data_IF_561630199981
#
_entry.id   IF_561630199981
#
_cell.length_a   1.000
_cell.length_b   1.000
_cell.length_c   1.000
_cell.angle_alpha   90.00
_cell.angle_beta   90.00
_cell.angle_gamma   90.00
#
_symmetry.space_group_name_H-M   'P 1'
#
loop_
_entity.id
_entity.type
_entity.pdbx_description
1 polymer ?
#
# COMPACT_ATOMS: atom_id res chain seq x y z
N UNK A 1 22.34 6.10 12.60
CA UNK A 1 21.01 5.74 12.55
C UNK A 1 21.07 4.10 11.36
N UNK A 2 21.01 3.47 12.14
CA UNK A 2 20.41 2.01 10.99
C UNK A 2 19.48 2.95 9.60
N UNK A 3 19.74 1.80 8.67
CA UNK A 3 18.90 1.80 7.41
C UNK A 3 17.20 1.72 7.92
N UNK A 4 16.56 2.12 7.40
CA UNK A 4 14.87 1.69 8.06
C UNK A 4 14.52 1.39 6.80
N UNK A 5 13.05 0.54 7.13
CA UNK A 5 12.15 0.07 6.18
C UNK A 5 10.71 0.32 6.42
N UNK A 6 10.42 0.54 5.09
CA UNK A 6 8.88 0.69 5.10
C UNK A 6 7.70 0.49 4.21
N UNK A 7 6.80 0.08 4.60
CA UNK A 7 5.63 -0.70 3.65
C UNK A 7 4.87 1.01 2.97
N UNK A 8 4.83 0.67 1.57
CA UNK A 8 3.90 1.87 1.04
C UNK A 8 2.78 1.04 0.18
N UNK A 9 1.52 1.21 0.71
CA UNK A 9 0.51 0.98 -0.32
C UNK A 9 -0.35 1.93 -1.06
N UNK A 10 -0.18 1.91 -2.55
CA UNK A 10 -1.21 2.55 -3.18
C UNK A 10 -2.41 1.76 -3.56
N UNK A 11 -3.09 2.10 -3.22
CA UNK A 11 -4.60 1.99 -2.98
C UNK A 11 -5.54 1.98 -3.86
N UNK A 12 -6.35 1.06 -4.48
CA UNK A 12 -6.95 0.79 -5.34
C UNK A 12 -7.36 2.15 -6.58
N UNK A 13 -7.72 3.61 -5.66
CA UNK A 13 -7.87 4.83 -6.26
C UNK A 13 -6.41 5.42 -7.37
N UNK A 14 -5.34 5.48 -6.36
CA UNK A 14 -4.16 5.53 -7.03
C UNK A 14 -3.70 4.46 -8.41
N UNK A 15 -4.25 3.62 -7.86
CA UNK A 15 -4.00 2.37 -9.19
C UNK A 15 -5.03 2.69 -10.32
N UNK A 16 -6.45 3.15 -10.22
CA UNK A 16 -6.96 3.28 -11.06
C UNK A 16 -6.93 4.78 -12.12
N UNK A 17 -6.37 5.75 -10.75
CA UNK A 17 -6.36 6.90 -11.52
C UNK A 17 -4.76 7.19 -12.14
N UNK A 18 -4.42 6.13 -12.34
CA UNK A 18 -2.71 6.08 -13.00
C UNK A 18 -1.91 6.99 -12.42
N UNK A 19 -1.71 6.96 -11.24
CA UNK A 19 -0.50 7.95 -10.35
C UNK A 19 0.68 7.47 -9.76
N UNK A 20 0.69 5.87 -10.13
CA UNK A 20 1.38 4.98 -9.40
C UNK A 20 3.15 5.32 -9.70
N UNK A 21 3.23 6.28 -11.16
CA UNK A 21 4.81 6.49 -11.55
C UNK A 21 5.06 8.12 -10.68
N UNK A 22 4.31 9.07 -11.18
CA UNK A 22 4.12 10.01 -10.47
C UNK A 22 4.43 10.07 -8.69
N UNK A 23 4.04 9.18 -8.32
CA UNK A 23 4.12 8.81 -6.50
C UNK A 23 5.22 8.05 -6.36
N UNK A 24 5.77 7.15 -7.37
CA UNK A 24 7.02 6.36 -7.07
C UNK A 24 8.03 7.18 -7.60
N UNK A 25 7.91 7.97 -8.22
CA UNK A 25 9.31 9.38 -8.53
C UNK A 25 8.67 10.20 -7.11
N UNK A 26 7.81 10.72 -6.45
CA UNK A 26 8.63 11.26 -5.29
C UNK A 26 9.71 10.57 -4.27
N UNK A 27 8.97 9.66 -4.02
CA UNK A 27 10.70 8.37 -3.54
C UNK A 27 11.47 8.39 -3.82
N UNK A 28 11.75 8.38 -5.02
CA UNK A 28 13.17 7.92 -5.74
C UNK A 28 13.71 9.39 -5.77
N UNK A 29 13.33 10.56 -6.27
CA UNK A 29 13.76 12.02 -6.10
C UNK A 29 14.52 12.30 -4.49
N UNK A 30 13.61 12.17 -3.47
CA UNK A 30 13.75 12.20 -2.08
C UNK A 30 15.41 11.40 -2.09
N UNK A 31 15.85 10.31 -2.54
CA UNK A 31 16.88 9.72 -2.07
C UNK A 31 16.53 8.13 -1.81
N UNK A 32 15.08 7.65 -1.27
CA UNK A 32 14.80 6.61 -0.80
C UNK A 32 14.24 5.59 -2.03
N UNK A 33 15.16 4.29 -1.59
CA UNK A 33 14.90 3.11 -2.14
C UNK A 33 13.99 1.97 -2.78
N UNK A 34 13.86 1.78 -3.53
CA UNK A 34 12.59 0.44 -3.89
C UNK A 34 13.05 -0.44 -3.46
N UNK A 35 13.18 -0.92 -2.80
CA UNK A 35 13.85 -2.57 -2.41
C UNK A 35 12.78 -3.95 -2.56
N UNK A 36 11.66 -3.40 -2.78
CA UNK A 36 10.51 -4.10 -3.05
C UNK A 36 9.12 -3.80 -3.64
N UNK A 37 9.36 -4.68 -4.73
CA UNK A 37 7.85 -4.05 -5.60
C UNK A 37 6.88 -5.26 -5.65
N UNK A 38 5.70 -5.31 -5.84
CA UNK A 38 4.74 -6.29 -5.58
C UNK A 38 3.24 -5.76 -6.49
N UNK A 39 2.84 -5.65 -7.68
CA UNK A 39 1.64 -5.86 -8.02
C UNK A 39 0.43 -7.01 -7.60
N UNK A 40 -0.52 -6.28 -7.01
CA UNK A 40 -1.11 -8.20 -6.58
C UNK A 40 -3.28 -7.19 -6.25
N UNK A 41 -3.35 -8.31 -6.19
CA UNK A 41 -4.70 -8.41 -5.41
C UNK A 41 -4.59 -8.87 -4.31
N UNK A 42 -4.98 -8.14 -3.20
CA UNK A 42 -5.24 -8.23 -1.84
C UNK A 42 -6.62 -9.08 -1.96
N UNK A 43 -6.77 -10.46 -1.08
CA UNK A 43 -7.67 -10.86 -0.51
C UNK A 43 -8.40 -10.24 0.51
N UNK A 44 -9.81 -10.48 0.84
CA UNK A 44 -9.98 -10.30 2.25
C UNK A 44 -9.65 -10.61 3.63
N UNK A 45 -9.54 -11.69 3.43
CA UNK A 45 -8.34 -12.25 4.82
C UNK A 45 -7.00 -11.49 4.68
N UNK A 46 -6.14 -11.03 3.90
CA UNK A 46 -5.00 -10.12 3.91
C UNK A 46 -5.66 -9.18 4.35
N UNK A 47 -6.45 -8.62 4.13
CA UNK A 47 -6.47 -7.12 4.32
C UNK A 47 -7.41 -6.94 5.31
N UNK A 48 -8.15 -7.89 6.37
CA UNK A 48 -8.19 -7.89 7.28
C UNK A 48 -7.17 -8.69 8.33
N UNK A 49 -6.19 -9.03 8.18
CA UNK A 49 -5.37 -9.21 8.53
C UNK A 49 -4.46 -7.79 9.13
N UNK A 50 -3.84 -7.36 7.90
CA UNK A 50 -3.33 -6.09 7.55
C UNK A 50 -4.08 -4.26 8.62
N UNK A 51 -5.49 -4.87 8.55
CA UNK A 51 -6.11 -3.50 9.43
C UNK A 51 -6.83 -4.18 10.46
N UNK A 52 -6.48 -5.56 10.90
CA UNK A 52 -6.61 -6.15 12.70
C UNK A 52 -6.80 -4.85 13.66
N UNK A 53 -6.21 -3.73 13.37
CA UNK A 53 -6.35 -2.67 14.57
C UNK A 53 -7.33 -1.54 14.19
N UNK A 54 -7.88 -1.84 13.23
CA UNK A 54 -9.34 -1.08 13.09
C UNK A 54 -10.59 -1.77 13.25
N UNK A 55 -10.45 -2.78 13.03
CA UNK A 55 -11.51 -4.47 13.69
C UNK A 55 -12.77 -3.47 14.62
N UNK A 56 -12.75 -2.92 15.51
CA UNK A 56 -13.63 -2.35 16.24
C UNK A 56 -14.37 -1.30 15.48
N UNK A 57 -14.12 -0.62 14.41
CA UNK A 57 -13.91 0.38 14.10
C UNK A 57 -15.09 0.58 13.11
N UNK A 58 -16.27 1.37 12.94
CA UNK A 58 -17.44 1.48 12.41
C UNK A 58 -17.35 1.37 10.49
N UNK A 59 -16.16 1.78 10.24
CA UNK A 59 -15.74 1.98 9.09
C UNK A 59 -14.89 0.43 8.59
N UNK A 60 -14.57 -0.44 9.35
CA UNK A 60 -13.50 -1.41 9.24
C UNK A 60 -14.48 -2.14 7.98
N UNK A 61 -15.60 -2.94 7.55
CA UNK A 61 -16.01 -3.57 6.48
C UNK A 61 -15.99 -2.47 5.38
N UNK A 62 -15.74 -1.22 5.13
CA UNK A 62 -15.76 -0.75 3.82
C UNK A 62 -14.20 -0.54 3.98
N UNK A 63 -13.34 -0.35 4.76
CA UNK A 63 -11.96 -0.36 4.20
C UNK A 63 -11.72 -1.70 3.67
N UNK A 64 -11.78 -2.42 4.16
CA UNK A 64 -11.49 -3.46 3.24
C UNK A 64 -12.16 -4.39 1.98
N UNK A 65 -13.40 -4.09 1.85
CA UNK A 65 -14.13 -3.58 0.80
C UNK A 65 -13.48 -3.13 -0.38
N UNK A 66 -13.08 -2.29 0.21
CA UNK A 66 -12.24 -0.89 -0.54
C UNK A 66 -10.72 -2.28 -0.99
N UNK A 67 -9.84 -2.25 -0.25
CA UNK A 67 -8.92 -2.84 -0.18
C UNK A 67 -8.53 -3.66 -0.98
N UNK A 68 -9.88 -4.44 -1.43
CA UNK A 68 -10.12 -5.66 -2.21
C UNK A 68 -10.77 -5.74 -3.36
N UNK A 69 -11.53 -4.68 -3.72
CA UNK A 69 -11.74 -4.11 -4.90
C UNK A 69 -11.10 -4.27 -6.00
N UNK A 70 -10.38 -4.16 -6.19
CA UNK A 70 -9.24 -4.02 -7.31
C UNK A 70 -7.90 -4.24 -7.22
N UNK A 71 -6.83 -4.38 -7.56
CA UNK A 71 -5.41 -4.58 -7.40
C UNK A 71 -4.63 -3.12 -6.76
N UNK A 72 -3.68 -3.62 -5.62
CA UNK A 72 -2.66 -2.45 -5.64
C UNK A 72 -1.10 -2.46 -5.58
N UNK A 73 -0.57 -1.79 -5.71
CA UNK A 73 0.88 -1.54 -6.06
C UNK A 73 1.29 -1.82 -4.28
N UNK A 74 2.28 -2.68 -3.90
CA UNK A 74 2.76 -2.92 -2.73
C UNK A 74 4.07 -2.38 -2.97
N UNK A 75 4.84 -1.78 -2.21
CA UNK A 75 6.40 -1.36 -2.01
C UNK A 75 6.95 -1.38 -1.03
N UNK A 76 8.35 -1.47 -0.64
CA UNK A 76 9.44 -2.13 -0.03
C UNK A 76 10.17 -0.48 -0.20
N UNK A 77 10.23 0.57 0.82
CA UNK A 77 11.27 1.16 0.83
C UNK A 77 12.38 1.44 1.77
N UNK A 78 13.38 1.95 1.66
CA UNK A 78 14.86 1.59 2.12
C UNK A 78 15.21 3.16 2.37
N UNK A 79 15.62 3.50 3.46
CA UNK A 79 16.79 4.82 3.58
C UNK A 79 16.67 5.33 4.57
#
# INVERSE_FOLDING_TARGET
>A
MSMEKTLIIFKPDAVQRGLMGRIMSRFEEKGLKIIGAKFMRISPELAAVHYEAHRERPFYAGLVNFMTCSPVMVLALEG
#
